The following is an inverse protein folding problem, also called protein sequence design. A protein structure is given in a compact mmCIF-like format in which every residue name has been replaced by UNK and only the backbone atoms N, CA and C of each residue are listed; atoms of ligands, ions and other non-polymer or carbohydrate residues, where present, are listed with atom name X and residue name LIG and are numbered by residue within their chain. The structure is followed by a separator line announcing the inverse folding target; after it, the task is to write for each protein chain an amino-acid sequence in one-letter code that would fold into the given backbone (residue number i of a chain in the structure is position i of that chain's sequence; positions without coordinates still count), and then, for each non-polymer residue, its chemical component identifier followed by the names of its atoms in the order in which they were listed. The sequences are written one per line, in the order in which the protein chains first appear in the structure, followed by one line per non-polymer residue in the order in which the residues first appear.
data_IF_648499236744
#
_entry.id   IF_648499236744
#
_cell.length_a   1.000
_cell.length_b   1.000
_cell.length_c   1.000
_cell.angle_alpha   90.00
_cell.angle_beta   90.00
_cell.angle_gamma   90.00
#
_symmetry.space_group_name_H-M   'P 1'
#
loop_
_entity.id
_entity.type
_entity.pdbx_description
1 polymer ?
#
# COMPACT_ATOMS: atom_id res chain seq x y z
N UNK A 1 -16.49 -3.32 -3.65
CA UNK A 1 -15.68 -4.71 -4.38
C UNK A 1 -15.75 -6.00 -3.89
N UNK A 2 -14.64 -5.64 -2.90
CA UNK A 2 -14.59 -7.03 -2.27
C UNK A 2 -16.13 -7.83 -1.13
N UNK A 3 -16.37 -6.17 -0.49
CA UNK A 3 -17.63 -6.97 0.39
C UNK A 3 -19.06 -7.30 -0.84
N UNK A 4 -19.04 -7.25 -1.60
CA UNK A 4 -20.46 -7.50 -2.80
C UNK A 4 -20.10 -8.53 -3.54
N UNK A 5 -18.83 -8.58 -3.50
CA UNK A 5 -18.71 -10.07 -4.68
C UNK A 5 -18.14 -11.31 -3.74
N UNK A 6 -18.00 -10.72 -2.12
CA UNK A 6 -17.18 -11.86 -0.62
C UNK A 6 -15.67 -12.60 -1.62
N UNK A 7 -15.13 -11.46 -2.22
CA UNK A 7 -13.76 -12.07 -2.51
C UNK A 7 -12.28 -11.35 -2.40
N UNK A 8 -11.53 -11.69 -2.34
CA UNK A 8 -10.31 -10.79 -2.48
C UNK A 8 -10.06 -9.29 -3.18
N UNK A 9 -9.70 -8.61 -2.81
CA UNK A 9 -9.00 -7.16 -3.62
C UNK A 9 -8.36 -8.09 -5.13
N UNK A 10 -9.07 -8.00 -6.25
CA UNK A 10 -8.21 -8.64 -7.39
C UNK A 10 -7.01 -8.18 -7.70
N UNK A 11 -6.35 -6.99 -7.36
CA UNK A 11 -5.52 -6.11 -7.89
C UNK A 11 -3.99 -6.55 -6.72
N UNK A 12 -4.48 -7.57 -5.29
CA UNK A 12 -3.74 -7.99 -4.45
C UNK A 12 -3.93 -9.45 -4.86
N UNK A 13 -5.36 -10.47 -5.09
CA UNK A 13 -4.54 -11.64 -6.19
C UNK A 13 -4.14 -11.84 -6.95
N UNK A 14 -4.40 -10.85 -8.23
CA UNK A 14 -3.41 -10.94 -9.32
C UNK A 14 -2.20 -10.15 -9.58
N UNK A 15 -1.53 -9.63 -8.43
CA UNK A 15 -0.52 -8.96 -8.63
C UNK A 15 0.58 -9.05 -9.58
N UNK A 16 1.20 -10.52 -9.03
CA UNK A 16 2.24 -11.03 -9.91
C UNK A 16 1.59 -10.09 -11.88
N UNK A 17 0.15 -10.44 -12.29
CA UNK A 17 0.32 -10.20 -13.60
C UNK A 17 0.24 -9.05 -13.60
N UNK A 18 -0.01 -8.05 -12.76
CA UNK A 18 0.40 -6.50 -12.63
C UNK A 18 1.81 -6.22 -12.78
N UNK A 19 2.43 -6.88 -12.38
CA UNK A 19 4.24 -6.94 -12.25
C UNK A 19 4.62 -7.17 -13.85
N UNK A 20 3.62 -8.02 -14.63
CA UNK A 20 4.23 -8.38 -15.67
C UNK A 20 4.10 -7.67 -16.72
N UNK A 21 2.91 -7.16 -16.42
CA UNK A 21 2.35 -6.06 -17.38
C UNK A 21 2.89 -4.31 -16.94
N UNK A 22 3.22 -3.90 -15.54
CA UNK A 22 4.28 -2.99 -15.05
C UNK A 22 5.85 -3.03 -16.16
N UNK A 23 6.29 -4.29 -15.68
CA UNK A 23 7.59 -4.77 -16.53
C UNK A 23 7.61 -4.39 -18.01
N UNK A 24 6.82 -4.86 -18.56
CA UNK A 24 6.64 -4.97 -20.16
C UNK A 24 6.57 -3.30 -20.95
N UNK A 25 5.65 -2.33 -19.89
CA UNK A 25 6.06 -1.16 -20.45
C UNK A 25 6.57 -0.22 -19.37
N UNK A 26 7.09 -0.49 -18.53
CA UNK A 26 8.40 0.48 -17.40
C UNK A 26 7.81 0.90 -16.61
N UNK A 27 6.53 0.86 -15.96
CA UNK A 27 5.66 1.76 -15.42
C UNK A 27 6.14 1.27 -14.29
N UNK A 28 6.37 2.61 -12.96
CA UNK A 28 6.33 2.49 -11.78
C UNK A 28 5.39 2.12 -10.85
N UNK A 29 5.22 1.57 -10.15
CA UNK A 29 3.78 1.16 -9.09
C UNK A 29 4.17 2.47 -8.12
N UNK A 30 3.25 3.33 -7.51
CA UNK A 30 2.71 3.88 -6.82
C UNK A 30 1.73 3.23 -5.83
N UNK A 31 2.37 2.14 -4.66
CA UNK A 31 1.12 1.15 -3.71
C UNK A 31 0.42 2.30 -3.13
N UNK A 32 -0.72 2.62 -3.52
CA UNK A 32 -1.58 3.54 -2.76
C UNK A 32 -2.06 3.05 -0.94
N UNK A 33 -2.33 4.07 -0.46
CA UNK A 33 -2.46 3.94 0.61
C UNK A 33 -4.29 3.84 0.99
N UNK A 34 -4.91 2.75 0.63
CA UNK A 34 -6.44 2.83 0.88
C UNK A 34 -7.20 3.17 2.24
N UNK A 35 -6.50 2.58 2.81
CA UNK A 35 -6.62 2.46 4.73
C UNK A 35 -5.81 3.95 5.26
N UNK A 36 -5.81 5.20 4.45
CA UNK A 36 -5.31 6.09 5.24
C UNK A 36 -6.08 7.16 6.24
N UNK A 37 -5.67 7.52 7.18
CA UNK A 37 -6.83 8.36 8.12
C UNK A 37 -6.81 9.20 7.63
N UNK A 38 -8.60 9.56 7.37
CA UNK A 38 -9.48 10.45 7.06
C UNK A 38 -9.24 11.74 7.91
N UNK A 39 -8.93 11.26 9.48
CA UNK A 39 -9.29 12.54 10.48
C UNK A 39 -8.51 11.93 11.43
N UNK A 40 -8.01 12.95 12.12
CA UNK A 40 -6.88 12.71 13.32
C UNK A 40 -7.36 11.66 14.53
N UNK A 41 -8.55 11.36 14.71
CA UNK A 41 -9.10 10.16 15.35
C UNK A 41 -8.61 8.84 14.60
N UNK A 42 -8.46 8.48 13.42
CA UNK A 42 -7.98 7.79 12.58
C UNK A 42 -6.59 7.50 12.31
N UNK A 43 -5.80 8.30 13.16
CA UNK A 43 -4.75 8.24 13.21
C UNK A 43 -3.85 6.99 13.31
N UNK A 44 -2.96 6.27 12.59
CA UNK A 44 -2.14 5.27 13.33
C UNK A 44 -3.16 4.17 13.67
N UNK A 45 -4.67 4.03 13.18
CA UNK A 45 -4.98 2.87 13.48
C UNK A 45 -4.87 1.67 12.96
N UNK A 46 -5.67 0.71 13.47
CA UNK A 46 -5.34 -0.81 13.13
C UNK A 46 -5.25 -1.25 11.62
N UNK A 47 -6.27 -0.76 10.83
CA UNK A 47 -6.63 -0.51 9.74
C UNK A 47 -5.12 0.04 8.60
N UNK A 48 -4.86 1.28 8.93
CA UNK A 48 -3.26 2.00 8.64
C UNK A 48 -3.04 0.99 8.80
N UNK A 49 -1.85 0.47 9.79
CA UNK A 49 -1.06 -0.29 9.57
C UNK A 49 -0.98 -1.68 9.45
N UNK A 50 -1.82 -2.18 9.21
CA UNK A 50 -2.42 -3.66 8.50
C UNK A 50 -2.31 -3.31 6.53
N UNK A 51 -2.29 -2.21 6.43
CA UNK A 51 -2.43 -2.23 5.00
C UNK A 51 -0.66 -2.16 4.89
N UNK A 52 -0.16 -0.85 5.73
CA UNK A 52 1.11 -0.67 5.29
C UNK A 52 2.23 -1.65 5.61
N UNK A 53 1.85 -3.04 6.50
CA UNK A 53 2.77 -4.27 6.51
C UNK A 53 2.12 -5.16 4.87
N UNK A 54 1.67 -5.05 4.77
CA UNK A 54 0.91 -5.44 3.37
C UNK A 54 2.05 -4.67 2.32
N UNK A 55 1.40 -3.77 2.12
CA UNK A 55 2.58 -2.92 1.30
C UNK A 55 3.52 -3.30 1.38
N UNK A 56 4.51 -3.34 2.31
CA UNK A 56 5.88 -3.73 2.34
C UNK A 56 6.05 -5.11 1.80
N UNK A 57 5.53 -6.08 2.19
CA UNK A 57 5.52 -7.09 1.26
C UNK A 57 5.60 -7.77 0.07
N UNK A 58 4.49 -6.14 -0.80
CA UNK A 58 4.37 -6.34 -2.00
C UNK A 58 5.37 -5.36 -2.86
N UNK A 59 5.66 -4.52 -1.87
CA UNK A 59 7.34 -3.56 -2.28
C UNK A 59 8.27 -4.46 -2.93
N UNK A 60 8.47 -5.83 -1.61
CA UNK A 60 9.64 -6.70 -2.21
C UNK A 60 9.60 -7.44 -3.00
N UNK A 61 8.00 -8.17 -3.53
CA UNK A 61 7.80 -8.50 -4.50
C UNK A 61 8.25 -7.45 -5.88
N UNK A 62 7.73 -6.40 -5.73
CA UNK A 62 8.01 -5.75 -7.15
C UNK A 62 9.63 -5.92 -7.30
N UNK A 63 10.41 -5.62 -5.98
CA UNK A 63 11.53 -5.57 -6.05
C UNK A 63 12.29 -6.62 -6.96
N UNK A 64 11.43 -7.82 -6.00
CA UNK A 64 12.52 -8.81 -7.06
C UNK A 64 11.93 -9.33 -8.28
N UNK A 65 10.78 -8.45 -8.86
CA UNK A 65 10.84 -8.63 -10.36
C UNK A 65 11.32 -7.66 -11.00
N UNK A 66 11.98 -6.44 -10.63
CA UNK A 66 12.57 -5.56 -11.02
C UNK A 66 11.76 -4.81 -12.13
N UNK A 67 10.70 -4.02 -10.61
CA UNK A 67 9.98 -3.00 -11.07
C UNK A 67 10.06 -1.59 -10.29
N UNK A 68 10.02 -0.75 -10.88
CA UNK A 68 10.10 0.29 -9.79
C UNK A 68 8.95 0.88 -8.96
N UNK A 69 9.16 0.66 -7.39
CA UNK A 69 7.99 1.07 -6.62
C UNK A 69 8.16 1.51 -5.22
N UNK A 70 7.16 2.95 -5.04
CA UNK A 70 6.99 3.24 -4.07
C UNK A 70 5.71 3.42 -3.55
N UNK A 71 5.93 3.80 -2.56
CA UNK A 71 4.71 3.59 -1.19
C UNK A 71 3.77 4.98 -0.64
N UNK A 72 2.85 5.14 -0.96
CA UNK A 72 2.10 6.51 -0.54
C UNK A 72 1.94 6.67 0.96
N UNK A 73 1.92 7.72 1.39
CA UNK A 73 2.28 8.18 2.65
C UNK A 73 0.48 8.55 3.24
N UNK A 74 0.42 8.16 4.48
CA UNK A 74 -0.77 9.01 5.17
C UNK A 74 -1.29 10.01 5.08
N UNK A 75 -2.84 10.27 5.08
CA UNK A 75 -3.24 11.39 5.28
C UNK A 75 -2.80 12.19 6.60
N UNK A 76 -4.16 12.01 7.85
CA UNK A 76 -4.15 13.27 8.33
C UNK A 76 -3.37 12.55 9.83
N UNK A 77 -2.70 12.83 9.81
CA UNK A 77 -1.62 12.80 11.35
C UNK A 77 -1.55 13.94 11.83
N UNK A 78 -1.74 14.13 13.22
CA UNK A 78 -1.27 14.62 14.33
C UNK A 78 0.71 15.16 14.09
N UNK A 79 0.99 16.04 14.71
CA UNK A 79 2.47 16.23 14.70
C UNK A 79 3.23 15.58 15.37
N UNK A 80 2.98 14.89 16.40
CA UNK A 80 3.69 13.94 17.40
C UNK A 80 3.73 12.69 16.66
N UNK A 81 3.00 11.91 15.76
CA UNK A 81 2.87 11.01 15.23
C UNK A 81 3.53 10.78 14.01
N UNK A 82 4.07 11.66 13.10
CA UNK A 82 4.85 11.57 11.83
C UNK A 82 6.16 10.94 12.01
N UNK A 83 6.69 11.12 12.71
CA UNK A 83 8.56 10.68 12.85
C UNK A 83 7.91 8.96 13.14
N UNK A 84 6.92 8.67 13.65
CA UNK A 84 6.62 7.00 14.03
C UNK A 84 6.16 6.72 13.08
N UNK A 85 5.33 6.77 12.18
CA UNK A 85 4.84 6.87 11.16
C UNK A 85 6.12 6.66 9.77
N UNK A 86 6.98 7.51 9.81
CA UNK A 86 7.87 7.61 9.07
C UNK A 86 9.12 6.35 9.61
N UNK A 87 9.11 5.99 10.83
CA UNK A 87 9.61 4.73 11.19
C UNK A 87 9.47 4.06 10.82
N UNK A 88 8.12 3.54 10.93
CA UNK A 88 7.04 2.09 10.35
C UNK A 88 7.36 1.84 8.63
N UNK A 89 7.10 3.00 8.00
CA UNK A 89 7.60 2.71 6.73
C UNK A 89 8.96 2.47 6.04
#
# INVERSE_FOLDING_TARGET
WILYNERENPLYEYYDRLLELAREFDVTLSLGDGMRPGSLADATDRAQVEELLTLGELVQRAQQAGIQVMVEGPGHLPLNQIEANVQLQ
#
